data_IF_579234666694
#
_entry.id   IF_579234666694
#
_cell.length_a   1.000
_cell.length_b   1.000
_cell.length_c   1.000
_cell.angle_alpha   90.00
_cell.angle_beta   90.00
_cell.angle_gamma   90.00
#
_symmetry.space_group_name_H-M   'P 1'
#
loop_
_entity.id
_entity.type
_entity.pdbx_description
1 polymer ?
#
# COMPACT_ATOMS: atom_id res chain seq x y z
N UNK A 1 6.66 8.40 -8.59
CA UNK A 1 7.70 7.40 -9.06
C UNK A 1 7.36 6.31 -7.60
N UNK A 2 7.04 6.33 -6.08
CA UNK A 2 6.13 5.09 -5.99
C UNK A 2 5.78 3.68 -6.72
N UNK A 3 4.71 4.52 -6.87
CA UNK A 3 3.52 3.53 -7.94
C UNK A 3 4.41 3.20 -9.40
N UNK A 4 4.88 4.16 -10.06
CA UNK A 4 5.65 3.42 -11.12
C UNK A 4 6.70 2.63 -11.20
N UNK A 5 6.97 2.29 -10.02
CA UNK A 5 8.64 1.23 -9.85
C UNK A 5 8.12 0.38 -8.80
N UNK A 6 6.40 0.80 -8.46
CA UNK A 6 6.47 -0.59 -7.31
C UNK A 6 6.33 -1.93 -7.98
N UNK A 7 6.90 -3.21 -7.09
CA UNK A 7 7.06 -4.16 -7.70
C UNK A 7 5.65 -5.10 -8.28
N UNK A 8 4.53 -4.53 -8.16
CA UNK A 8 3.19 -5.22 -8.82
C UNK A 8 2.82 -4.54 -10.31
N UNK A 9 3.60 -3.92 -10.32
CA UNK A 9 3.73 -2.54 -11.80
C UNK A 9 4.67 -3.61 -12.71
N UNK A 10 4.62 -4.43 -13.58
CA UNK A 10 5.82 -4.21 -14.72
C UNK A 10 6.01 -3.67 -15.71
N UNK A 11 4.44 -3.14 -15.62
CA UNK A 11 5.19 -1.84 -17.19
C UNK A 11 4.13 -0.64 -16.39
N UNK A 12 4.88 0.64 -16.99
CA UNK A 12 4.55 1.70 -16.33
C UNK A 12 4.09 2.79 -17.15
N UNK A 13 3.48 3.17 -17.95
CA UNK A 13 3.32 4.27 -18.99
C UNK A 13 2.94 5.66 -18.27
N UNK A 14 3.97 6.30 -18.74
CA UNK A 14 3.83 7.92 -18.52
C UNK A 14 3.26 8.84 -19.68
N UNK A 15 2.25 9.39 -19.10
CA UNK A 15 1.49 10.55 -20.14
C UNK A 15 1.47 11.81 -19.46
N UNK A 16 2.03 13.01 -20.55
CA UNK A 16 2.06 14.17 -20.55
C UNK A 16 0.91 14.77 -20.64
N UNK A 17 0.48 15.99 -20.53
CA UNK A 17 0.12 17.29 -21.74
C UNK A 17 1.09 17.63 -22.41
N UNK A 18 2.40 17.91 -21.87
CA UNK A 18 3.37 18.80 -22.54
C UNK A 18 3.38 20.42 -21.22
N UNK A 19 2.46 20.92 -20.44
CA UNK A 19 2.43 22.07 -20.11
C UNK A 19 2.32 22.00 -18.21
N UNK A 20 2.62 20.81 -17.97
CA UNK A 20 3.02 20.47 -16.71
C UNK A 20 4.03 20.94 -16.24
N UNK A 21 4.15 21.55 -15.11
CA UNK A 21 5.47 21.66 -13.77
C UNK A 21 6.60 20.35 -14.49
N UNK A 22 6.47 18.85 -14.16
CA UNK A 22 7.02 18.16 -14.33
C UNK A 22 6.69 17.51 -15.60
N UNK A 23 7.60 16.96 -16.18
CA UNK A 23 7.58 16.66 -17.65
C UNK A 23 8.18 15.40 -17.82
N UNK A 24 7.85 14.20 -19.24
CA UNK A 24 8.50 13.20 -19.27
C UNK A 24 10.27 13.02 -18.88
N UNK A 25 10.96 13.98 -19.45
CA UNK A 25 12.23 14.41 -19.39
C UNK A 25 12.88 14.06 -17.77
N UNK A 26 12.43 14.81 -17.28
CA UNK A 26 12.51 14.83 -15.41
C UNK A 26 12.14 13.21 -15.17
N UNK A 27 11.18 12.94 -15.17
CA UNK A 27 10.84 11.40 -14.71
C UNK A 27 11.92 10.31 -15.51
N UNK A 28 12.86 10.20 -16.62
CA UNK A 28 13.29 9.36 -17.05
C UNK A 28 14.14 9.55 -16.55
N UNK A 29 15.14 10.76 -16.50
CA UNK A 29 16.98 11.24 -15.67
C UNK A 29 16.02 10.71 -14.40
N UNK A 30 15.02 10.81 -13.62
CA UNK A 30 14.92 10.17 -11.97
C UNK A 30 14.85 8.72 -11.68
N UNK A 31 13.93 8.43 -13.02
CA UNK A 31 14.05 6.69 -13.29
C UNK A 31 15.73 6.02 -13.30
N UNK A 32 16.16 6.77 -14.25
CA UNK A 32 17.88 6.27 -14.44
C UNK A 32 18.77 6.89 -13.40
N UNK A 33 18.23 7.47 -13.08
CA UNK A 33 19.30 8.06 -11.63
C UNK A 33 18.91 7.41 -10.26
N UNK A 34 17.64 6.43 -9.97
CA UNK A 34 17.55 5.44 -9.02
C UNK A 34 17.34 3.93 -10.06
N UNK A 35 18.51 3.98 -10.95
CA UNK A 35 18.58 2.75 -11.56
C UNK A 35 17.87 1.62 -12.40
N UNK A 36 16.28 2.67 -12.89
CA UNK A 36 15.81 1.64 -13.14
C UNK A 36 15.91 1.76 -14.98
N UNK A 37 15.24 0.58 -15.43
CA UNK A 37 15.43 0.12 -17.12
C UNK A 37 14.13 0.74 -17.64
N UNK A 38 14.34 2.13 -18.73
CA UNK A 38 13.43 2.76 -19.22
C UNK A 38 12.71 1.87 -20.08
N UNK A 39 13.32 0.84 -20.74
CA UNK A 39 12.40 0.16 -21.26
C UNK A 39 11.65 -0.56 -20.88
N UNK A 40 11.32 -0.46 -19.85
CA UNK A 40 9.89 -0.87 -18.56
C UNK A 40 8.78 -0.09 -18.65
N UNK A 41 9.14 1.24 -19.51
CA UNK A 41 8.01 2.21 -19.40
C UNK A 41 8.00 2.76 -20.36
N UNK A 42 6.61 3.15 -21.01
CA UNK A 42 5.87 3.83 -21.83
C UNK A 42 5.73 5.41 -21.87
N UNK A 43 5.82 6.19 -22.84
CA UNK A 43 5.95 7.36 -22.86
C UNK A 43 5.22 8.14 -24.14
N UNK A 44 3.96 8.85 -23.57
CA UNK A 44 3.36 9.74 -24.37
C UNK A 44 3.14 11.09 -24.05
N UNK A 45 2.98 12.51 -24.95
CA UNK A 45 2.25 13.64 -25.14
C UNK A 45 1.42 14.14 -25.76
N UNK A 46 0.69 14.16 -25.05
CA UNK A 46 -0.80 14.77 -25.88
C UNK A 46 -0.24 15.90 -27.30
N UNK A 47 0.69 16.94 -26.56
CA UNK A 47 1.37 17.60 -27.31
C UNK A 47 2.41 17.74 -28.67
N UNK A 48 2.56 16.83 -28.53
CA UNK A 48 4.19 15.53 -29.12
C UNK A 48 3.60 14.89 -30.39
N UNK A 49 2.13 14.49 -29.71
CA UNK A 49 2.39 12.99 -30.88
C UNK A 49 0.89 13.38 -31.24
N UNK A 50 0.31 14.04 -31.38
CA UNK A 50 -0.67 14.50 -32.14
C UNK A 50 -2.07 15.03 -32.06
N UNK A 51 -1.92 15.44 -30.62
CA UNK A 51 -3.37 15.23 -30.03
C UNK A 51 -4.25 14.09 -28.99
N UNK A 52 -4.92 14.58 -28.67
CA UNK A 52 -5.59 12.97 -27.37
C UNK A 52 -6.18 11.59 -28.69
N UNK A 53 -6.22 11.77 -29.91
CA UNK A 53 -6.68 10.39 -30.17
C UNK A 53 -5.67 9.86 -30.79
N UNK A 54 -4.43 10.33 -31.12
CA UNK A 54 -3.32 9.76 -31.38
C UNK A 54 -2.79 9.16 -30.59
N UNK A 55 -2.66 10.04 -29.46
CA UNK A 55 -1.63 9.58 -27.95
C UNK A 55 -3.02 8.43 -27.62
N UNK A 56 -3.76 8.47 -27.48
CA UNK A 56 -4.91 7.01 -26.82
C UNK A 56 -4.34 5.81 -27.84
N UNK A 57 -4.62 6.38 -29.04
CA UNK A 57 -4.70 4.54 -30.35
C UNK A 57 -2.56 4.48 -29.52
N UNK A 58 -1.86 5.60 -29.80
CA UNK A 58 -0.41 4.92 -29.14
C UNK A 58 -0.04 4.16 -27.92
N UNK A 59 -0.86 4.70 -26.85
CA UNK A 59 -1.04 3.90 -25.35
C UNK A 59 -1.30 2.24 -25.26
N UNK A 60 -2.78 2.18 -26.07
CA UNK A 60 -3.26 0.97 -26.66
C UNK A 60 -2.64 0.09 -27.09
N UNK A 61 -1.78 0.57 -28.26
CA UNK A 61 -0.55 0.01 -29.09
C UNK A 61 0.27 -0.53 -28.16
N UNK A 62 0.86 0.49 -27.39
CA UNK A 62 2.39 -0.13 -26.30
C UNK A 62 1.69 -0.87 -25.47
N UNK A 63 0.72 -1.23 -24.55
CA UNK A 63 0.48 -1.68 -24.13
C UNK A 63 -0.34 -3.35 -24.38
N UNK A 64 -0.87 -3.27 -25.95
CA UNK A 64 -1.26 -4.95 -26.76
C UNK A 64 0.32 -5.18 -26.79
N UNK A 65 1.26 -4.43 -27.53
CA UNK A 65 2.70 -4.98 -27.55
C UNK A 65 3.58 -5.12 -26.59
N UNK A 66 3.41 -4.90 -25.30
CA UNK A 66 4.02 -4.99 -23.98
C UNK A 66 3.42 -6.09 -23.37
N UNK A 67 2.02 -6.50 -23.29
CA UNK A 67 1.87 -7.74 -22.70
C UNK A 67 1.34 -8.73 -24.17
N UNK A 68 1.77 -8.76 -24.83
CA UNK A 68 2.14 -9.77 -25.96
C UNK A 68 3.82 -10.26 -25.64
N UNK A 69 4.37 -9.46 -25.69
CA UNK A 69 6.11 -9.77 -25.85
C UNK A 69 6.50 -10.33 -24.20
N UNK A 70 5.61 -9.65 -23.36
CA UNK A 70 6.21 -9.58 -22.40
C UNK A 70 5.95 -11.69 -21.28
N UNK A 71 7.08 -12.03 -20.49
CA UNK A 71 6.73 -13.03 -19.51
C UNK A 71 5.36 -13.04 -19.10
N UNK A 72 4.13 -14.39 -19.17
CA UNK A 72 3.71 -14.71 -17.88
C UNK A 72 4.03 -14.72 -16.55
N UNK A 73 3.41 -13.64 -15.89
CA UNK A 73 3.49 -13.66 -14.10
C UNK A 73 3.57 -15.46 -13.34
N UNK A 74 5.27 -15.38 -13.51
CA UNK A 74 4.64 -16.68 -12.65
C UNK A 74 4.81 -16.81 -11.34
N UNK A 75 3.78 -17.70 -10.72
CA UNK A 75 3.13 -17.52 -8.96
C UNK A 75 5.16 -18.25 -8.46
N UNK A 76 5.15 -17.75 -7.30
CA UNK A 76 6.62 -18.50 -6.91
C UNK A 76 6.16 -18.95 -4.99
N UNK A 77 7.27 -20.09 -4.52
CA UNK A 77 6.50 -19.31 -3.22
C UNK A 77 7.77 -18.77 -2.19
N UNK A 78 6.97 -17.55 -1.87
CA UNK A 78 6.86 -16.43 -1.05
C UNK A 78 7.12 -17.00 0.90
N UNK A 79 7.72 -16.02 1.20
CA UNK A 79 7.95 -16.29 2.76
C UNK A 79 7.49 -14.89 3.38
N UNK A 80 8.10 -14.88 4.68
CA UNK A 80 7.94 -13.71 5.58
C UNK A 80 8.75 -12.85 4.87
N UNK A 81 9.79 -12.97 4.63
CA UNK A 81 11.36 -12.55 3.85
C UNK A 81 10.63 -11.42 3.03
N UNK A 82 9.75 -12.08 2.24
CA UNK A 82 9.47 -11.37 1.09
C UNK A 82 8.32 -10.62 0.67
N UNK A 83 7.41 -10.27 2.04
CA UNK A 83 6.63 -9.53 2.31
C UNK A 83 6.62 -8.38 2.94
N UNK A 84 6.14 -7.01 1.92
CA UNK A 84 6.04 -5.67 2.36
C UNK A 84 4.86 -5.25 2.53
N UNK A 85 4.34 -5.25 4.15
CA UNK A 85 3.49 -4.84 4.46
C UNK A 85 2.83 -3.49 5.37
N UNK A 86 2.41 -2.92 4.94
CA UNK A 86 1.17 -1.56 5.08
C UNK A 86 0.55 -1.65 6.05
N UNK A 87 0.89 -1.15 7.36
CA UNK A 87 -0.22 -1.54 8.45
C UNK A 87 -0.80 0.25 8.85
N UNK A 88 -2.20 -0.16 9.47
CA UNK A 88 -3.13 1.36 9.96
C UNK A 88 -3.86 0.94 10.50
N UNK A 89 -4.39 1.71 11.42
CA UNK A 89 -6.11 1.73 11.85
C UNK A 89 -6.54 3.02 12.15
N UNK A 90 -7.98 3.00 11.69
CA UNK A 90 -8.40 3.89 11.50
C UNK A 90 -9.88 4.12 12.39
N UNK A 91 -9.89 3.09 13.74
CA UNK A 91 -10.60 2.93 14.82
C UNK A 91 -9.28 2.88 15.85
N UNK A 92 -10.21 3.16 17.16
CA UNK A 92 -9.00 2.25 18.33
C UNK A 92 -9.00 1.01 18.49
N UNK A 93 -7.75 0.55 18.26
CA UNK A 93 -7.65 -1.09 18.56
C UNK A 93 -7.65 -1.39 19.94
N UNK A 94 -8.39 -2.57 20.24
CA UNK A 94 -7.94 -3.14 22.02
C UNK A 94 -6.95 -3.90 21.76
N UNK A 95 -6.42 -3.63 23.01
CA UNK A 95 -4.70 -4.58 23.26
C UNK A 95 -4.37 -5.64 22.86
N UNK A 96 -5.38 -6.62 22.76
CA UNK A 96 -4.96 -7.81 21.74
C UNK A 96 -5.06 -7.84 20.50
N UNK A 97 -5.96 -6.95 19.90
CA UNK A 97 -5.78 -6.72 18.33
C UNK A 97 -4.65 -5.71 17.98
N UNK A 98 -4.14 -5.11 18.59
CA UNK A 98 -2.85 -4.43 18.57
C UNK A 98 -1.55 -5.13 18.83
N UNK A 99 -1.66 -6.30 19.92
CA UNK A 99 -0.97 -7.67 20.01
C UNK A 99 -0.56 -8.41 18.93
N UNK A 100 -1.66 -8.88 18.54
CA UNK A 100 -1.68 -9.36 17.32
C UNK A 100 -0.94 -8.86 15.96
N UNK A 101 -0.99 -7.86 15.44
CA UNK A 101 -0.49 -7.07 14.63
C UNK A 101 0.88 -6.75 15.07
N UNK A 102 1.30 -6.50 16.01
CA UNK A 102 2.70 -6.41 16.37
C UNK A 102 3.52 -7.66 16.48
N UNK A 103 2.66 -9.06 16.91
CA UNK A 103 3.39 -10.14 17.06
C UNK A 103 3.86 -10.42 14.95
N UNK A 104 2.92 -9.95 14.10
CA UNK A 104 2.82 -10.24 12.62
C UNK A 104 3.70 -8.71 12.17
N UNK A 105 3.79 -8.07 12.88
CA UNK A 105 4.76 -6.48 12.18
C UNK A 105 6.64 -7.29 12.44
N UNK A 106 6.20 -7.59 14.21
CA UNK A 106 8.12 -8.28 14.64
C UNK A 106 8.64 -9.42 13.82
N UNK A 107 7.62 -10.43 13.65
CA UNK A 107 7.76 -11.47 12.60
C UNK A 107 8.52 -11.38 11.49
N UNK A 108 7.71 -10.48 10.85
CA UNK A 108 8.24 -10.09 9.29
C UNK A 108 9.32 -9.46 9.11
N UNK A 109 9.51 -8.28 9.89
CA UNK A 109 10.47 -7.39 10.16
C UNK A 109 11.76 -8.52 10.74
N UNK A 110 11.81 -9.67 11.73
CA UNK A 110 12.92 -10.23 11.76
C UNK A 110 13.14 -11.61 10.86
N UNK A 111 12.26 -11.81 10.01
CA UNK A 111 12.57 -12.47 9.06
C UNK A 111 13.51 -11.87 7.62
N UNK A 112 13.38 -10.34 7.64
CA UNK A 112 13.88 -9.88 6.53
C UNK A 112 12.90 -9.31 5.45
N UNK A 113 11.65 -9.26 6.33
CA UNK A 113 10.96 -8.75 5.44
C UNK A 113 10.79 -6.78 5.75
N UNK A 114 9.42 -6.07 4.93
CA UNK A 114 9.33 -4.43 5.40
C UNK A 114 8.02 -4.58 5.84
N UNK A 115 8.34 -3.86 7.19
CA UNK A 115 6.62 -2.84 7.17
C UNK A 115 6.81 -1.83 7.50
N UNK A 116 5.53 -1.38 7.09
CA UNK A 116 5.31 0.28 7.37
C UNK A 116 4.32 0.33 8.03
N UNK A 117 4.61 1.29 9.07
CA UNK A 117 3.45 1.86 10.08
C UNK A 117 3.20 3.31 9.33
N UNK A 118 1.78 3.57 8.86
CA UNK A 118 1.15 5.44 9.06
C UNK A 118 1.57 5.96 10.93
N UNK A 119 2.29 6.59 10.72
CA UNK A 119 2.41 7.78 11.64
C UNK A 119 0.82 8.04 12.14
N UNK A 120 0.56 8.50 11.44
CA UNK A 120 -1.03 8.98 12.07
C UNK A 120 -1.97 7.78 12.13
N UNK A 121 -3.33 8.33 12.85
CA UNK A 121 -4.68 6.74 13.11
C UNK A 121 -4.27 6.59 14.42
N UNK A 122 -4.89 5.31 14.79
CA UNK A 122 -4.74 4.66 15.84
C UNK A 122 -3.44 3.54 16.27
N UNK A 123 -3.00 3.15 15.32
CA UNK A 123 -1.86 2.05 15.39
C UNK A 123 -0.72 2.62 16.68
N UNK A 124 -0.06 3.66 16.12
CA UNK A 124 1.11 3.74 17.12
C UNK A 124 0.72 4.98 18.64
N UNK A 125 -0.63 5.34 18.75
CA UNK A 125 -1.20 5.34 19.90
C UNK A 125 -1.63 4.51 20.64
N UNK A 126 -1.06 2.97 20.32
CA UNK A 126 -1.89 1.87 21.17
C UNK A 126 -0.65 1.38 22.26
N UNK A 127 -0.09 1.17 23.37
CA UNK A 127 1.00 1.32 24.04
C UNK A 127 1.59 -0.49 23.83
N UNK A 128 -0.19 -1.32 23.49
CA UNK A 128 0.23 -2.54 23.31
C UNK A 128 1.58 -2.38 22.24
N UNK A 129 1.23 -1.97 21.25
CA UNK A 129 1.81 -2.27 19.56
C UNK A 129 3.11 -1.38 19.84
N UNK A 130 2.99 -0.45 20.78
CA UNK A 130 4.34 0.15 20.52
C UNK A 130 5.39 -0.11 21.58
N UNK A 131 5.36 -0.92 22.48
CA UNK A 131 5.94 -1.71 23.25
C UNK A 131 6.04 -3.26 23.06
N UNK A 132 5.33 -3.69 21.89
CA UNK A 132 5.94 -4.86 21.02
C UNK A 132 6.84 -4.69 20.35
N UNK A 133 6.24 -4.02 19.34
CA UNK A 133 7.62 -4.10 18.29
C UNK A 133 8.79 -2.65 18.26
N UNK A 134 8.57 -1.43 18.92
CA UNK A 134 9.12 -0.82 19.02
C UNK A 134 10.17 -0.79 20.64
N UNK A 135 9.99 -1.02 21.43
CA UNK A 135 10.29 -1.76 23.04
C UNK A 135 10.48 0.10 23.59
N UNK A 136 9.85 0.91 23.22
CA UNK A 136 9.81 2.52 23.79
C UNK A 136 8.79 2.67 24.47
N UNK A 137 8.48 3.65 25.70
CA UNK A 137 7.57 4.24 26.05
C UNK A 137 6.74 5.55 25.49
N UNK A 138 7.78 6.29 24.58
CA UNK A 138 7.35 7.25 23.75
C UNK A 138 7.28 7.20 21.88
N UNK A 139 6.21 7.74 21.08
CA UNK A 139 5.95 7.76 19.91
C UNK A 139 7.28 7.98 19.35
N UNK A 140 7.33 7.02 18.13
CA UNK A 140 8.49 6.84 17.32
C UNK A 140 8.14 8.03 16.29
N UNK A 141 9.32 8.39 16.05
CA UNK A 141 9.82 9.76 15.10
C UNK A 141 9.33 9.15 13.70
N UNK A 142 8.98 9.77 12.36
CA UNK A 142 9.15 8.97 11.32
C UNK A 142 10.18 8.64 10.62
N UNK A 143 10.60 7.36 10.45
CA UNK A 143 11.81 6.66 9.57
C UNK A 143 11.66 7.23 7.90
N UNK A 144 10.53 7.38 6.90
CA UNK A 144 10.54 7.33 6.28
C UNK A 144 9.31 8.76 6.18
N UNK A 145 9.35 9.77 4.76
CA UNK A 145 8.86 10.73 4.51
C UNK A 145 7.41 9.91 3.98
N UNK A 146 6.67 10.80 3.77
CA UNK A 146 5.47 10.51 2.85
C UNK A 146 5.71 10.18 1.72
N UNK A 147 5.22 8.30 1.46
CA UNK A 147 5.64 8.11 0.00
C UNK A 147 6.94 7.43 -0.24
N UNK A 148 7.46 7.67 1.15
CA UNK A 148 8.81 7.05 0.90
C UNK A 148 9.34 6.01 0.60
N UNK A 149 10.35 5.03 -0.07
CA UNK A 149 10.46 4.32 -0.25
C UNK A 149 11.46 3.56 1.03
N UNK A 150 11.45 2.50 1.75
CA UNK A 150 12.23 1.88 2.57
C UNK A 150 13.60 1.47 1.44
N UNK A 151 14.85 1.83 2.07
CA UNK A 151 15.95 1.40 1.61
C UNK A 151 16.64 -0.40 2.06
N UNK A 152 16.20 -0.63 3.33
CA UNK A 152 16.12 -1.68 3.93
C UNK A 152 15.38 -2.45 4.25
N UNK A 153 14.78 -3.98 4.36
CA UNK A 153 13.96 -4.13 5.22
C UNK A 153 13.92 -3.78 6.60
N UNK A 154 13.19 -4.40 7.35
CA UNK A 154 12.65 -4.04 8.62
C UNK A 154 11.12 -3.40 8.46
N UNK A 155 11.26 -2.56 10.78
CA UNK A 155 9.57 -1.92 10.42
C UNK A 155 10.18 -0.40 10.16
N UNK A 156 9.47 0.52 9.89
CA UNK A 156 9.48 1.81 9.57
C UNK A 156 7.78 2.15 9.50
N UNK A 157 8.65 3.71 9.87
CA UNK A 157 7.10 4.84 10.09
C UNK A 157 6.95 5.74 8.93
N UNK A 158 6.19 5.50 8.65
CA UNK A 158 6.20 6.54 7.48
C UNK A 158 5.25 7.98 7.62
N UNK A 159 5.90 9.09 7.42
CA UNK A 159 5.14 10.46 7.83
C UNK A 159 4.29 10.84 7.27
N UNK A 160 2.99 10.90 8.16
CA UNK A 160 1.38 11.60 7.24
C UNK A 160 1.45 12.99 7.87
N UNK A 161 1.28 13.41 6.67
CA UNK A 161 0.83 14.83 6.66
C UNK A 161 -0.21 15.06 6.99
N UNK A 162 -1.56 14.39 6.84
CA UNK A 162 -3.12 14.50 7.37
C UNK A 162 -3.01 12.91 7.87
N UNK A 163 -4.64 13.55 8.72
CA UNK A 163 -5.45 12.15 8.86
C UNK A 163 -6.31 11.59 8.11
N UNK A 164 -6.40 11.91 6.84
CA UNK A 164 -7.07 11.60 5.85
C UNK A 164 -7.10 9.99 5.58
N UNK A 165 -7.49 9.00 6.21
CA UNK A 165 -7.18 7.58 5.72
C UNK A 165 -6.96 7.46 3.55
N UNK A 166 -7.69 7.95 3.10
CA UNK A 166 -7.36 7.68 1.37
C UNK A 166 -6.25 8.34 1.27
N UNK A 167 -5.75 9.41 1.81
CA UNK A 167 -4.31 9.75 2.07
C UNK A 167 -3.43 9.30 2.43
N UNK A 168 -3.28 8.23 3.66
CA UNK A 168 -2.66 7.67 4.33
C UNK A 168 -2.23 6.25 3.39
N UNK A 169 -3.23 5.74 2.79
CA UNK A 169 -3.55 4.34 2.12
C UNK A 169 -2.46 4.89 0.63
N UNK A 170 -2.69 6.14 0.28
CA UNK A 170 -2.00 6.69 -1.09
C UNK A 170 -0.64 6.58 -0.64
N UNK A 171 -0.05 7.41 0.54
CA UNK A 171 1.26 7.46 0.82
C UNK A 171 1.53 6.08 0.51
N UNK A 172 0.77 4.99 1.86
CA UNK A 172 1.62 3.55 2.41
C UNK A 172 1.96 2.69 0.75
N UNK A 173 0.71 2.48 -0.35
CA UNK A 173 1.01 1.96 -1.25
C UNK A 173 2.40 2.63 -2.62
N UNK A 174 2.40 3.52 -2.28
CA UNK A 174 3.52 4.78 -2.86
C UNK A 174 4.95 3.97 -2.18
N UNK A 175 4.99 3.46 -0.83
CA UNK A 175 6.06 3.04 -0.61
C UNK A 175 6.70 1.59 -0.92
N UNK A 176 5.80 0.94 -1.96
CA UNK A 176 6.21 -0.15 -2.37
C UNK A 176 5.54 -1.54 -1.94
N UNK A 177 5.31 -0.98 -0.26
CA UNK A 177 4.49 -2.67 0.42
C UNK A 177 3.38 -2.96 -0.91
N UNK A 178 2.93 -4.47 -0.67
CA UNK A 178 2.24 -5.20 -1.07
C UNK A 178 0.79 -5.02 -0.93
N UNK A 179 0.26 -4.80 -0.03
CA UNK A 179 -0.52 -4.90 0.98
C UNK A 179 -0.77 -4.16 2.02
N UNK A 180 -1.88 -3.23 2.26
CA UNK A 180 -2.35 -2.77 3.47
C UNK A 180 -3.04 -3.27 4.29
N UNK A 181 -2.63 -3.81 5.65
CA UNK A 181 -3.54 -4.10 6.42
C UNK A 181 -4.58 -2.76 7.34
N UNK A 182 -5.65 -2.58 7.61
CA UNK A 182 -6.67 -1.57 7.86
C UNK A 182 -6.97 -2.34 9.39
N UNK A 183 -7.14 -1.85 10.42
CA UNK A 183 -7.37 -1.98 11.47
C UNK A 183 -9.21 -0.87 11.53
N UNK A 184 -10.11 -1.39 11.31
CA UNK A 184 -11.46 -0.23 10.44
C UNK A 184 -12.33 -0.41 12.28
N UNK A 185 -11.80 -1.52 13.09
CA UNK A 185 -13.30 -1.71 13.63
C UNK A 185 -14.57 -1.48 13.23
N UNK A 186 -16.00 -0.96 13.39
CA UNK A 186 -17.20 -0.70 13.30
C UNK A 186 -17.01 0.04 12.06
N UNK A 187 -16.12 0.96 11.44
CA UNK A 187 -16.10 2.12 10.59
C UNK A 187 -14.94 1.75 9.51
N UNK A 188 -15.43 0.38 8.60
CA UNK A 188 -14.77 0.61 6.94
C UNK A 188 -14.62 1.52 6.45
N UNK A 189 -13.60 1.55 5.68
CA UNK A 189 -12.91 2.65 4.78
C UNK A 189 -12.80 2.26 3.39
N UNK A 190 -12.78 3.70 2.48
CA UNK A 190 -12.19 3.23 1.28
C UNK A 190 -11.08 2.54 0.81
N UNK A 191 -10.86 1.05 -0.28
CA UNK A 191 -9.54 0.17 -0.53
C UNK A 191 -9.12 1.46 -1.36
N UNK A 192 -7.63 0.98 -1.92
CA UNK A 192 -6.88 1.76 -2.81
C UNK A 192 -7.06 0.97 -4.33
N UNK A 193 -6.98 1.49 -5.32
CA UNK A 193 -6.94 1.06 -6.52
C UNK A 193 -6.01 0.13 -7.16
N UNK A 194 -4.82 0.15 -6.63
CA UNK A 194 -3.60 -0.47 -7.07
C UNK A 194 -2.91 -1.11 -5.56
N UNK A 195 -3.07 -1.53 -5.15
CA UNK A 195 -2.43 -1.85 -3.29
C UNK A 195 -3.90 -2.64 -3.19
N UNK A 196 -3.97 -4.05 -2.61
CA UNK A 196 -4.78 -4.70 -1.63
C UNK A 196 -4.98 -3.85 -0.38
N UNK A 197 -5.61 -3.55 -0.09
CA UNK A 197 -6.30 -3.04 1.63
C UNK A 197 -6.99 -4.28 1.82
N UNK A 198 -6.53 -4.66 3.12
CA UNK A 198 -6.88 -5.62 3.96
C UNK A 198 -7.71 -5.38 4.92
N UNK A 199 -9.25 -4.92 5.25
CA UNK A 199 -9.74 -4.81 6.21
C UNK A 199 -10.15 -5.57 7.28
N UNK A 200 -9.99 -5.29 8.32
CA UNK A 200 -9.89 -6.37 10.23
C UNK A 200 -10.95 -5.29 10.71
N UNK A 201 -11.35 -6.12 11.87
CA UNK A 201 -12.08 -5.79 13.37
C UNK A 201 -12.04 -6.76 14.40
N UNK A 202 -11.97 -6.65 15.15
CA UNK A 202 -12.55 -8.07 16.30
C UNK A 202 -14.17 -7.96 16.02
N UNK A 203 -14.58 -9.47 16.56
CA UNK A 203 -15.89 -9.74 16.73
C UNK A 203 -16.32 -9.12 17.55
N UNK A 204 -15.77 -8.35 18.62
CA UNK A 204 -16.25 -7.73 19.57
C UNK A 204 -17.14 -5.93 19.19
N UNK A 205 -15.96 -5.73 18.36
CA UNK A 205 -15.48 -3.93 17.87
C UNK A 205 -16.67 -4.00 17.27
N UNK A 206 -17.35 -4.77 16.21
CA UNK A 206 -17.98 -4.48 15.16
C UNK A 206 -19.33 -5.57 14.83
N UNK A 207 -20.55 -4.60 14.71
CA UNK A 207 -21.71 -4.96 14.17
C UNK A 207 -22.01 -6.32 13.39
N UNK A 208 -22.92 -7.38 13.57
CA UNK A 208 -22.45 -8.36 12.36
C UNK A 208 -23.32 -7.81 10.79
N UNK A 209 -23.63 -6.82 11.03
CA UNK A 209 -23.77 -6.13 9.61
C UNK A 209 -22.72 -5.98 8.57
N UNK A 210 -21.92 -5.28 9.63
CA UNK A 210 -20.75 -4.57 8.94
C UNK A 210 -19.68 -5.64 8.96
N UNK A 211 -19.70 -6.57 9.97
CA UNK A 211 -18.56 -7.50 9.29
C UNK A 211 -18.55 -8.45 8.64
N UNK A 212 -20.00 -8.44 7.72
CA UNK A 212 -20.12 -9.48 6.33
C UNK A 212 -19.49 -8.82 5.40
N UNK A 213 -18.96 -7.68 5.71
CA UNK A 213 -18.45 -6.63 4.17
C UNK A 213 -16.98 -6.44 4.82
N UNK A 214 -16.17 -6.86 5.51
CA UNK A 214 -15.11 -6.59 6.32
C UNK A 214 -14.00 -7.95 5.68
N UNK A 215 -12.73 -7.84 5.08
CA UNK A 215 -11.70 -8.71 4.76
C UNK A 215 -11.42 -10.18 5.74
N UNK A 216 -11.69 -9.79 7.34
CA UNK A 216 -11.42 -10.61 8.30
C UNK A 216 -11.98 -10.18 9.17
N UNK A 217 -12.65 -10.89 9.84
CA UNK A 217 -13.24 -10.44 11.39
C UNK A 217 -12.75 -11.31 12.35
N UNK A 218 -11.82 -10.98 13.20
CA UNK A 218 -11.06 -11.83 14.07
C UNK A 218 -11.91 -12.02 15.53
N UNK A 219 -11.76 -13.14 15.47
CA UNK A 219 -12.48 -14.05 16.67
C UNK A 219 -11.99 -15.35 17.54
N UNK A 220 -12.38 -15.77 18.31
CA UNK A 220 -12.03 -17.18 18.96
C UNK A 220 -10.91 -16.31 19.85
N UNK A 221 -9.93 -17.62 19.91
CA UNK A 221 -8.65 -17.27 20.75
C UNK A 221 -7.87 -15.84 20.40
N UNK A 222 -7.48 -15.07 21.24
CA UNK A 222 -6.33 -14.16 20.92
C UNK A 222 -5.17 -14.48 20.35
N UNK A 223 -4.60 -16.06 21.13
CA UNK A 223 -3.58 -16.06 20.67
C UNK A 223 -3.38 -16.82 19.15
N UNK A 224 -4.20 -16.75 18.47
CA UNK A 224 -4.81 -17.57 17.20
C UNK A 224 -4.97 -16.42 15.94
N UNK A 225 -4.95 -15.04 16.34
CA UNK A 225 -5.54 -13.94 15.37
C UNK A 225 -4.12 -13.20 14.92
N UNK A 226 -2.73 -13.81 14.91
CA UNK A 226 -1.75 -13.71 13.94
C UNK A 226 -1.92 -14.28 13.10
N UNK A 227 -1.85 -15.60 13.62
CA UNK A 227 -2.28 -16.65 12.51
C UNK A 227 -3.34 -16.41 11.22
N UNK A 228 -4.64 -16.29 11.87
CA UNK A 228 -6.04 -15.80 11.15
C UNK A 228 -4.97 -14.84 10.10
N UNK A 229 -4.71 -13.60 10.25
CA UNK A 229 -4.39 -12.41 9.68
C UNK A 229 -3.27 -13.04 8.55
N UNK A 230 -2.10 -13.61 9.07
CA UNK A 230 -1.29 -14.29 7.67
C UNK A 230 -1.96 -15.29 6.86
N UNK A 231 -2.79 -15.62 7.48
CA UNK A 231 -3.70 -17.13 6.80
C UNK A 231 -3.97 -16.22 5.44
N UNK A 232 -4.85 -15.34 5.78
CA UNK A 232 -5.58 -14.41 5.01
C UNK A 232 -4.63 -13.88 4.02
N UNK A 233 -3.40 -12.97 4.55
CA UNK A 233 -2.59 -12.63 3.76
C UNK A 233 -1.52 -13.37 2.92
N UNK A 234 -1.87 -15.22 3.16
CA UNK A 234 -1.50 -15.74 2.09
C UNK A 234 -2.40 -16.31 1.09
N UNK A 235 -3.37 -15.77 1.30
CA UNK A 235 -4.61 -16.29 0.13
C UNK A 235 -4.82 -15.09 -0.80
N UNK A 236 -4.23 -14.25 -0.15
CA UNK A 236 -4.40 -12.51 -0.99
C UNK A 236 -3.16 -12.87 -2.19
N UNK A 237 -1.98 -13.44 -1.06
CA UNK A 237 -0.51 -13.20 -1.93
C UNK A 237 -0.92 -14.56 -3.40
N UNK A 238 -1.30 -15.66 -2.82
CA UNK A 238 -1.96 -16.76 -3.78
C UNK A 238 -3.24 -16.76 -5.06
N UNK A 239 -3.71 -15.53 -4.62
CA UNK A 239 -4.85 -15.06 -5.62
C UNK A 239 -5.93 -15.70 -5.50
N UNK A 240 -5.99 -16.17 -4.08
CA UNK A 240 -7.39 -17.19 -3.51
C UNK A 240 -8.74 -16.04 -3.25
N UNK A 241 -8.07 -14.89 -2.62
CA UNK A 241 -9.63 -14.25 -2.53
C UNK A 241 -8.74 -12.56 -2.86
N UNK A 242 -9.69 -11.88 -3.54
CA UNK A 242 -9.70 -10.31 -3.92
C UNK A 242 -10.19 -9.33 -2.27
N UNK A 243 -9.79 -8.40 -2.03
CA UNK A 243 -10.70 -7.37 -0.83
C UNK A 243 -11.87 -7.45 -1.57
N UNK A 244 -12.69 -6.81 -0.26
CA UNK A 244 -13.82 -6.56 -0.54
C UNK A 244 -14.04 -5.48 -0.92
N UNK A 245 -13.42 -4.15 -0.82
CA UNK A 245 -13.33 -3.04 -1.38
C UNK A 245 -12.87 -2.77 -2.48
N UNK A 246 -11.55 -3.70 -3.02
CA UNK A 246 -11.52 -3.88 -4.55
C UNK A 246 -12.69 -4.03 -5.11
N UNK A 247 -13.48 -5.33 -5.31
CA UNK A 247 -14.02 -6.25 -5.66
C UNK A 247 -15.70 -5.52 -5.41
N UNK A 248 -16.32 -4.57 -4.88
CA UNK A 248 -16.91 -3.28 -4.65
C UNK A 248 -16.91 -2.10 -5.30
N UNK A 249 -15.66 -2.09 -5.79
CA UNK A 249 -14.88 -1.07 -6.53
C UNK A 249 -15.64 0.13 -5.50
N UNK A 250 -15.47 0.30 -4.66
CA UNK A 250 -15.10 1.24 -3.18
C UNK A 250 -13.75 1.52 -2.80
N UNK A 251 -13.24 2.30 -4.02
CA UNK A 251 -11.83 2.43 -3.87
C UNK A 251 -11.37 3.79 -4.25
N UNK A 252 -10.18 4.59 -3.42
CA UNK A 252 -10.22 5.79 -3.87
C UNK A 252 -8.64 6.02 -3.61
N UNK A 253 -8.45 7.25 -4.46
CA UNK A 253 -6.64 7.15 -4.60
C UNK A 253 -6.44 9.09 -4.12
N UNK A 254 -6.13 9.45 -3.56
CA UNK A 254 -5.83 10.80 -2.92
C UNK A 254 -4.27 11.42 -2.68
N UNK A 255 -3.29 11.92 -3.60
CA UNK A 255 -2.41 11.88 -3.15
C UNK A 255 -2.55 13.24 -1.71
N UNK A 256 -1.59 13.33 -0.91
CA UNK A 256 -1.84 14.74 0.81
C UNK A 256 -1.32 15.72 -0.41
N UNK A 257 -2.02 16.96 -0.40
CA UNK A 257 -2.05 18.38 -0.38
C UNK A 257 -0.55 19.28 0.33
N UNK A 258 -0.19 18.20 1.00
CA UNK A 258 0.70 18.28 2.23
C UNK A 258 -0.02 19.23 3.42
N UNK A 259 0.98 19.64 4.36
CA UNK A 259 0.62 20.51 5.63
C UNK A 259 -0.08 21.99 4.89
N UNK A 260 0.20 22.56 3.75
CA UNK A 260 -0.29 23.85 3.36
C UNK A 260 -1.44 23.68 2.49
N UNK A 261 -1.97 22.15 1.90
CA UNK A 261 -3.09 22.33 1.50
C UNK A 261 -2.77 22.73 -0.44
N UNK A 262 -1.64 22.47 -0.20
CA UNK A 262 -1.17 22.72 -2.35
C UNK A 262 -0.86 21.42 -2.69
N UNK A 263 -1.17 20.79 -3.72
CA UNK A 263 -1.08 19.73 -4.81
C UNK A 263 0.28 20.21 -5.67
N UNK A 264 1.51 19.83 -5.83
CA UNK A 264 2.39 20.21 -6.77
C UNK A 264 2.15 19.73 -8.40
#
# INVERSE_FOLDING_TARGET
LGYATHRMAQRCLLLEHGCEVTHNDFMRHRLAELGYNLDDFGWASVQLDGGIASVLDRIEAWFAETAASDPQPAGTQGSLASLRLGLMATAPLPADAAGALAVLATNIAAAGGTVVAAQSGYLLHSPAFVAATLGADELPSPTLRYSGKPEAPGFHVMATPTDHPVEILTGLGATGVDVVVVYTGAHPVQGHPLVPVLEIATAEGCPPDIARDLDLLLDGDVEDWPAQILARLGDLAAHRYVPARLSLGNIDFQITRGLMGISL
#
